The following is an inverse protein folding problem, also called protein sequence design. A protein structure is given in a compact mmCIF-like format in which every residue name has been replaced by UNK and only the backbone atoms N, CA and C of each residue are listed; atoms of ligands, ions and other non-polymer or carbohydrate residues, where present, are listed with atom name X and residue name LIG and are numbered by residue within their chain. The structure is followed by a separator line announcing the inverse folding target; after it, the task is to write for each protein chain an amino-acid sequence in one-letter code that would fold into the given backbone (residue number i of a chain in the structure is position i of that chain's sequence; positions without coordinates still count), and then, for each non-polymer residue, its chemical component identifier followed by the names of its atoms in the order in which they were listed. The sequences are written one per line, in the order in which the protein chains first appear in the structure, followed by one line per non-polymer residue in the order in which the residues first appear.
data_IF_666611796573
#
_entry.id   IF_666611796573
#
_cell.length_a   1.000
_cell.length_b   1.000
_cell.length_c   1.000
_cell.angle_alpha   90.00
_cell.angle_beta   90.00
_cell.angle_gamma   90.00
#
_symmetry.space_group_name_H-M   'P 1'
#
loop_
_entity.id
_entity.type
_entity.pdbx_description
1 polymer ?
#
# COMPACT_ATOMS: atom_id res chain seq x y z
N UNK A 1 17.32 -18.84 -0.62
CA UNK A 1 17.28 -18.26 -0.08
C UNK A 1 16.03 -17.51 0.24
N UNK A 2 14.90 -17.07 0.72
CA UNK A 2 14.04 -15.57 1.03
C UNK A 2 14.46 -14.56 2.09
N UNK A 3 14.39 -13.56 1.76
CA UNK A 3 14.67 -12.14 2.58
C UNK A 3 13.50 -12.03 3.15
N UNK A 4 12.69 -12.16 2.84
CA UNK A 4 11.09 -12.03 3.17
C UNK A 4 10.16 -13.23 3.99
N UNK A 5 9.82 -13.23 5.19
CA UNK A 5 9.17 -14.35 5.65
C UNK A 5 7.80 -14.21 5.98
N UNK A 6 6.66 -14.79 6.31
CA UNK A 6 5.37 -14.72 6.49
C UNK A 6 5.04 -14.48 8.04
N UNK A 7 6.59 -15.47 8.64
CA UNK A 7 6.61 -14.92 10.34
C UNK A 7 7.46 -13.93 10.64
N UNK A 8 7.90 -13.20 9.73
CA UNK A 8 8.54 -12.11 10.07
C UNK A 8 7.28 -11.03 10.75
N UNK A 9 5.92 -11.10 10.06
CA UNK A 9 5.15 -10.27 10.88
C UNK A 9 5.11 -10.28 12.61
N UNK A 10 4.99 -11.64 13.34
CA UNK A 10 5.25 -11.80 14.41
C UNK A 10 5.62 -11.06 15.25
N UNK A 11 6.84 -10.33 14.72
CA UNK A 11 7.70 -9.06 14.98
C UNK A 11 7.28 -7.69 15.13
N UNK A 12 6.13 -7.62 14.85
CA UNK A 12 5.45 -6.07 14.65
C UNK A 12 5.36 -5.64 16.15
N UNK A 13 5.02 -6.57 17.25
CA UNK A 13 4.76 -6.00 18.48
C UNK A 13 6.04 -5.91 19.20
N UNK A 14 7.24 -6.16 18.97
CA UNK A 14 8.78 -5.81 19.41
C UNK A 14 9.32 -4.70 18.75
N UNK A 15 8.94 -4.75 17.12
CA UNK A 15 8.96 -3.37 16.82
C UNK A 15 8.73 -2.02 17.30
N UNK A 16 7.30 -2.14 17.75
CA UNK A 16 6.67 -0.89 18.00
C UNK A 16 7.08 -1.00 19.60
N UNK A 17 7.38 -2.15 20.71
CA UNK A 17 8.05 -1.50 21.94
C UNK A 17 9.06 -0.52 21.67
N UNK A 18 9.82 -1.29 20.81
CA UNK A 18 11.61 -0.59 21.10
C UNK A 18 11.29 0.66 20.58
N UNK A 19 10.18 1.78 19.61
CA UNK A 19 9.93 2.60 19.76
C UNK A 19 8.72 2.91 20.17
N UNK A 20 8.69 2.71 21.35
CA UNK A 20 7.48 3.40 21.89
C UNK A 20 6.37 4.43 21.43
N UNK A 21 7.32 5.61 21.79
CA UNK A 21 6.36 6.49 21.11
C UNK A 21 6.10 7.06 19.75
N UNK A 22 6.75 6.35 18.72
CA UNK A 22 6.79 5.93 17.36
C UNK A 22 5.80 5.14 16.60
N UNK A 23 5.47 4.04 17.69
CA UNK A 23 5.13 2.78 17.21
C UNK A 23 3.46 3.04 18.24
N UNK A 24 3.43 3.95 18.80
CA UNK A 24 1.69 4.08 19.59
C UNK A 24 1.16 5.23 18.52
N UNK A 25 1.84 6.21 17.80
CA UNK A 25 1.56 7.19 17.01
C UNK A 25 0.96 6.36 15.45
N UNK A 26 1.91 5.65 15.17
CA UNK A 26 1.60 5.00 14.03
C UNK A 26 0.88 4.09 14.25
N UNK A 27 0.55 3.38 15.36
CA UNK A 27 -0.82 2.25 15.34
C UNK A 27 -1.69 3.09 15.47
N UNK A 28 -1.74 4.56 16.10
CA UNK A 28 -3.50 5.26 16.31
C UNK A 28 -3.68 5.37 15.14
N UNK A 29 -2.41 6.16 13.99
CA UNK A 29 -2.94 6.33 12.37
C UNK A 29 -3.02 5.63 11.69
N UNK A 30 -2.61 4.06 11.89
CA UNK A 30 -2.93 3.15 10.83
C UNK A 30 -4.37 2.34 11.56
N UNK A 31 -4.79 2.64 12.53
CA UNK A 31 -6.23 2.37 12.93
C UNK A 31 -7.08 3.27 12.55
N UNK A 32 -6.96 4.72 12.55
CA UNK A 32 -7.81 5.54 12.01
C UNK A 32 -8.02 4.90 10.45
N UNK A 33 -6.75 5.06 9.52
CA UNK A 33 -6.95 4.93 8.31
C UNK A 33 -8.04 3.77 8.30
N UNK A 34 -8.04 2.79 8.36
CA UNK A 34 -8.63 1.34 8.77
C UNK A 34 -9.72 1.15 9.01
N UNK A 35 -9.80 2.32 9.74
CA UNK A 35 -12.05 2.27 10.18
C UNK A 35 -12.87 1.72 9.38
N UNK A 36 -13.97 1.17 9.57
CA UNK A 36 -14.97 0.65 9.04
C UNK A 36 -15.81 1.97 9.36
N UNK A 37 -16.02 2.89 9.63
CA UNK A 37 -17.25 3.89 10.25
C UNK A 37 -17.21 4.92 9.29
N UNK A 38 -15.86 5.19 8.47
CA UNK A 38 -15.67 6.35 7.63
C UNK A 38 -16.23 6.30 6.45
N UNK A 39 -16.15 7.33 5.48
CA UNK A 39 -16.74 7.67 4.23
C UNK A 39 -16.84 6.51 2.95
N UNK A 40 -16.02 5.97 3.46
CA UNK A 40 -15.11 5.00 2.44
C UNK A 40 -15.13 3.52 3.20
N UNK A 41 -16.75 2.71 2.90
CA UNK A 41 -16.35 1.70 3.71
C UNK A 41 -15.15 0.42 3.19
N UNK A 42 -15.03 -0.02 4.80
CA UNK A 42 -13.87 -1.12 5.04
C UNK A 42 -13.20 -1.63 3.84
N UNK A 43 -14.19 -2.45 3.17
CA UNK A 43 -13.65 -3.15 1.58
C UNK A 43 -12.78 -2.73 0.75
N UNK A 44 -13.02 -1.56 0.85
CA UNK A 44 -12.51 -0.34 -0.24
C UNK A 44 -11.25 0.11 0.32
N UNK A 45 -11.23 0.51 1.67
CA UNK A 45 -10.29 0.89 2.04
C UNK A 45 -9.09 -0.78 1.80
N UNK A 46 -9.33 -1.34 2.29
CA UNK A 46 -8.65 -2.37 2.22
C UNK A 46 -8.06 -2.82 0.37
N UNK A 47 -8.77 -2.57 -0.25
CA UNK A 47 -8.55 -2.77 -1.97
C UNK A 47 -7.88 -1.43 -2.67
N UNK A 48 -7.82 -0.29 -1.50
CA UNK A 48 -7.06 0.76 -1.88
C UNK A 48 -5.86 0.74 -1.25
N UNK A 49 -5.31 -0.27 0.06
CA UNK A 49 -4.06 -0.53 0.91
C UNK A 49 -3.52 -1.38 -0.32
N UNK A 50 -4.46 -2.47 -0.66
CA UNK A 50 -3.44 -3.57 -1.88
C UNK A 50 -3.11 -3.01 -2.81
N UNK A 51 -3.46 -2.05 -3.35
CA UNK A 51 -2.89 -1.39 -4.63
C UNK A 51 -1.95 -0.61 -4.47
N UNK A 52 -1.77 0.43 -3.39
CA UNK A 52 -0.41 0.93 -2.87
C UNK A 52 0.33 -0.35 -2.68
N UNK A 53 0.35 -1.39 -2.01
CA UNK A 53 1.10 -2.66 -1.48
C UNK A 53 1.44 -3.16 -3.14
N UNK A 54 0.99 -3.21 -3.78
CA UNK A 54 1.13 -3.81 -5.03
C UNK A 54 2.01 -2.90 -5.87
N UNK A 55 2.17 -1.70 -5.65
CA UNK A 55 3.01 -0.72 -6.38
C UNK A 55 4.22 -0.32 -5.23
N UNK A 56 3.93 -0.88 -4.16
CA UNK A 56 5.47 -0.84 -3.55
C UNK A 56 6.46 -2.19 -3.31
N UNK A 57 5.35 -3.01 -3.87
CA UNK A 57 5.54 -3.85 -3.83
C UNK A 57 6.49 -5.18 -2.32
N UNK A 58 5.09 -4.65 -1.42
CA UNK A 58 5.33 -4.65 0.29
C UNK A 58 4.67 -6.44 0.59
N UNK A 59 5.11 -7.00 0.53
CA UNK A 59 4.66 -8.90 0.49
C UNK A 59 4.10 -8.98 2.00
N UNK A 60 4.34 -8.43 2.91
CA UNK A 60 3.94 -7.78 4.54
C UNK A 60 3.00 -7.35 4.23
N UNK A 61 2.43 -6.33 3.29
CA UNK A 61 1.25 -5.45 2.99
C UNK A 61 0.49 -6.77 2.54
N UNK A 62 0.52 -6.95 1.51
CA UNK A 62 -0.27 -7.68 0.67
C UNK A 62 -0.95 -9.19 1.49
N UNK A 63 0.04 -9.92 2.16
CA UNK A 63 0.11 -10.78 3.20
C UNK A 63 -1.70 -10.00 4.04
N UNK A 64 -1.13 -9.35 5.18
CA UNK A 64 -2.06 -8.82 5.80
C UNK A 64 -3.67 -8.08 5.14
N UNK A 65 -3.58 -7.06 4.22
CA UNK A 65 -4.56 -6.62 3.63
C UNK A 65 -5.27 -7.27 2.57
N UNK A 66 -4.84 -8.60 2.04
CA UNK A 66 -5.08 -9.61 1.39
C UNK A 66 -6.45 -10.29 2.39
N UNK A 67 -5.82 -10.86 3.56
CA UNK A 67 -6.65 -11.13 4.60
C UNK A 67 -7.99 -10.44 5.01
N UNK A 68 -7.64 -9.02 5.36
CA UNK A 68 -8.66 -7.70 5.87
C UNK A 68 -9.48 -7.85 4.64
N UNK A 69 -9.09 -7.90 3.17
CA UNK A 69 -10.12 -7.53 1.74
C UNK A 69 -11.27 -8.48 2.13
N UNK A 70 -10.93 -9.86 2.56
CA UNK A 70 -11.54 -11.11 2.19
C UNK A 70 -12.52 -10.88 3.04
N UNK A 71 -11.85 -11.11 4.72
CA UNK A 71 -12.83 -10.75 5.86
C UNK A 71 -14.04 -9.51 5.45
N UNK A 72 -13.46 -8.14 4.76
CA UNK A 72 -14.68 -7.42 4.32
C UNK A 72 -15.15 -7.52 3.05
N UNK A 73 -14.97 -8.29 2.88
CA UNK A 73 -16.02 -9.17 1.64
C UNK A 73 -15.32 -9.00 0.21
N UNK A 74 -14.14 -8.49 0.09
CA UNK A 74 -13.54 -8.07 -1.37
C UNK A 74 -13.75 -9.80 -1.74
N UNK A 75 -14.12 -9.68 -3.09
CA UNK A 75 -13.76 -11.00 -4.05
C UNK A 75 -12.72 -11.00 -4.85
N UNK A 76 -12.39 -12.18 -5.44
CA UNK A 76 -11.28 -12.30 -6.04
C UNK A 76 -11.32 -11.09 -7.40
N UNK A 77 -12.08 -11.33 -7.93
CA UNK A 77 -12.12 -9.95 -9.52
C UNK A 77 -11.99 -8.85 -8.83
N UNK A 78 -12.90 -8.47 -7.72
CA UNK A 78 -12.39 -7.24 -7.02
C UNK A 78 -10.87 -6.55 -6.96
N UNK A 79 -10.59 -7.70 -6.78
CA UNK A 79 -8.59 -7.58 -6.27
C UNK A 79 -8.05 -7.46 -7.45
N UNK A 80 -8.35 -7.88 -8.24
CA UNK A 80 -7.85 -8.20 -9.60
C UNK A 80 -7.86 -6.93 -10.35
N UNK A 81 -9.43 -6.03 -10.11
CA UNK A 81 -9.75 -4.91 -10.98
C UNK A 81 -8.84 -3.70 -9.94
N UNK A 82 -8.79 -3.92 -8.97
CA UNK A 82 -7.82 -2.91 -8.34
C UNK A 82 -6.75 -2.91 -8.50
N UNK A 83 -5.95 -3.90 -8.63
CA UNK A 83 -4.70 -4.47 -9.46
C UNK A 83 -4.45 -3.63 -10.63
N UNK A 84 -5.02 -3.88 -11.62
CA UNK A 84 -5.55 -3.17 -12.95
C UNK A 84 -6.01 -1.66 -12.99
N UNK A 85 -6.05 -1.44 -12.18
CA UNK A 85 -6.69 0.22 -11.78
C UNK A 85 -5.08 1.03 -10.88
N UNK A 86 -4.56 0.46 -10.11
CA UNK A 86 -3.40 0.90 -9.55
C UNK A 86 -1.98 0.75 -10.55
N UNK A 87 -2.33 -0.29 -11.72
CA UNK A 87 -0.86 -0.68 -12.55
C UNK A 87 -0.92 0.22 -13.46
N UNK A 88 -2.46 1.10 -14.06
CA UNK A 88 -2.95 2.23 -14.80
C UNK A 88 -2.44 3.38 -14.39
N UNK A 89 -2.70 3.54 -13.45
CA UNK A 89 -2.23 4.83 -12.67
C UNK A 89 -0.76 4.79 -12.66
N UNK A 90 -0.16 3.90 -12.10
CA UNK A 90 1.54 3.96 -12.33
C UNK A 90 2.18 3.90 -13.60
N UNK A 91 1.49 3.27 -14.07
CA UNK A 91 2.02 3.48 -15.77
C UNK A 91 1.46 4.90 -16.83
N UNK A 92 0.29 5.67 -16.17
CA UNK A 92 0.30 7.13 -16.58
C UNK A 92 1.34 7.86 -16.03
N UNK A 93 1.51 7.52 -14.53
CA UNK A 93 2.26 8.68 -13.48
C UNK A 93 3.89 8.30 -14.22
N UNK A 94 4.24 7.23 -14.34
CA UNK A 94 5.45 7.72 -15.23
C UNK A 94 5.71 8.14 -16.84
N UNK A 95 4.80 7.88 -17.65
CA UNK A 95 4.36 8.54 -18.59
C UNK A 95 4.31 10.14 -18.40
N UNK A 96 3.88 10.49 -17.57
CA UNK A 96 3.76 11.81 -16.62
C UNK A 96 4.99 12.82 -16.50
N UNK A 97 5.95 11.76 -16.08
CA UNK A 97 7.02 12.24 -15.03
C UNK A 97 8.05 12.18 -16.47
N UNK A 98 7.88 11.44 -17.26
CA UNK A 98 8.63 11.69 -18.34
C UNK A 98 8.56 12.85 -19.36
N UNK A 99 7.48 13.26 -19.63
CA UNK A 99 7.46 14.88 -19.55
C UNK A 99 8.24 15.87 -18.85
N UNK A 100 9.33 15.93 -18.07
CA UNK A 100 10.06 16.62 -17.04
C UNK A 100 11.07 16.63 -17.78
N UNK A 101 11.12 15.12 -18.20
CA UNK A 101 12.93 14.65 -19.28
C UNK A 101 12.81 15.61 -20.41
N UNK A 102 11.57 14.97 -21.11
CA UNK A 102 11.49 16.10 -22.15
C UNK A 102 12.34 17.55 -22.15
N UNK A 103 11.52 18.04 -21.34
CA UNK A 103 11.81 19.58 -21.05
C UNK A 103 12.99 19.70 -20.68
N UNK A 104 13.84 18.86 -19.56
CA UNK A 104 15.24 19.46 -19.30
C UNK A 104 16.26 18.84 -20.23
N UNK A 105 15.66 18.10 -21.38
CA UNK A 105 16.74 18.31 -22.51
C UNK A 105 16.99 19.07 -23.23
N UNK A 106 15.43 19.56 -23.67
CA UNK A 106 16.13 20.73 -24.59
C UNK A 106 16.53 22.48 -23.30
N UNK A 107 16.89 22.28 -22.22
CA UNK A 107 17.32 23.19 -21.34
C UNK A 107 18.73 22.47 -20.55
N UNK A 108 19.54 22.15 -21.53
CA UNK A 108 20.80 21.85 -20.66
C UNK A 108 21.72 21.95 -20.07
N UNK A 109 21.26 23.51 -19.93
CA UNK A 109 22.40 24.36 -19.15
C UNK A 109 21.42 23.75 -17.40
N UNK A 110 20.36 23.46 -17.16
CA UNK A 110 20.09 23.53 -15.82
C UNK A 110 20.11 22.03 -15.55
#
# INVERSE_FOLDING_TARGET
MSYQHPTDLALVPELLALAPAEGKTFLAFNHAAERADGAIPAKYRELIALGVAFTTQCAYCIDTHTRHAREAGATKQEIAEAAFVAAAVRAGGTLAHALLSLRLHDSPEK
#
